data_IF_868896098245
#
_entry.id   IF_868896098245
#
_cell.length_a   1.000
_cell.length_b   1.000
_cell.length_c   1.000
_cell.angle_alpha   90.00
_cell.angle_beta   90.00
_cell.angle_gamma   90.00
#
_symmetry.space_group_name_H-M   'P 1'
#
loop_
_entity.id
_entity.type
_entity.pdbx_description
1 polymer ?
#
# COMPACT_ATOMS: atom_id res chain seq x y z
N UNK A 1 15.75 -30.22 -7.59
CA UNK A 1 15.05 -29.59 -6.56
C UNK A 1 14.03 -29.09 -6.71
N UNK A 2 12.13 -29.45 -6.48
CA UNK A 2 11.71 -28.98 -6.92
C UNK A 2 11.02 -27.49 -5.87
N UNK A 3 10.97 -26.48 -6.12
CA UNK A 3 9.73 -25.36 -5.74
C UNK A 3 9.20 -25.22 -5.87
N UNK A 4 8.07 -26.15 -4.74
CA UNK A 4 7.08 -26.14 -4.74
C UNK A 4 6.02 -24.86 -3.73
N UNK A 5 5.25 -24.12 -4.48
CA UNK A 5 5.04 -22.92 -3.77
C UNK A 5 3.81 -23.59 -2.80
N UNK A 6 4.03 -23.39 -1.29
CA UNK A 6 2.71 -23.47 -0.29
C UNK A 6 1.93 -22.89 0.42
N UNK A 7 0.43 -23.01 0.43
CA UNK A 7 -0.19 -22.23 0.94
C UNK A 7 0.10 -21.80 2.58
N UNK A 8 -0.14 -20.95 3.00
CA UNK A 8 0.29 -20.79 4.68
C UNK A 8 -0.53 -21.40 5.44
N UNK A 9 -2.01 -22.27 4.73
CA UNK A 9 -2.79 -22.98 5.68
C UNK A 9 -2.42 -24.23 5.80
N UNK A 10 -1.59 -24.39 4.30
CA UNK A 10 -0.88 -26.04 4.08
C UNK A 10 0.34 -26.18 4.86
N UNK A 11 1.10 -25.19 5.15
CA UNK A 11 2.24 -24.70 5.71
C UNK A 11 2.50 -25.10 7.27
N UNK A 12 1.36 -24.52 8.11
CA UNK A 12 1.32 -25.15 9.22
C UNK A 12 1.07 -26.49 9.81
N UNK A 13 0.59 -27.08 8.60
CA UNK A 13 0.37 -28.81 8.65
C UNK A 13 1.25 -29.72 8.06
N UNK A 14 1.70 -28.90 7.30
CA UNK A 14 2.84 -29.62 6.52
C UNK A 14 4.10 -30.73 7.12
N UNK A 15 4.29 -31.78 6.77
CA UNK A 15 5.88 -32.29 7.83
C UNK A 15 6.67 -31.69 6.88
N UNK A 16 7.72 -31.46 7.57
CA UNK A 16 9.03 -30.51 6.92
C UNK A 16 10.25 -31.07 8.32
N UNK A 17 11.17 -31.28 7.93
CA UNK A 17 12.60 -31.48 9.02
C UNK A 17 13.33 -30.39 8.04
N UNK A 18 13.09 -29.33 7.73
CA UNK A 18 13.65 -28.04 7.04
C UNK A 18 13.40 -27.06 8.64
N UNK A 19 14.56 -26.44 9.34
CA UNK A 19 14.55 -25.34 10.05
C UNK A 19 13.65 -24.72 9.97
N UNK A 20 14.03 -23.93 8.56
CA UNK A 20 13.39 -22.73 8.12
C UNK A 20 12.03 -23.00 7.93
N UNK A 21 11.09 -24.04 7.71
CA UNK A 21 9.74 -24.08 7.92
C UNK A 21 9.31 -24.41 8.99
N UNK A 22 10.37 -25.38 10.00
CA UNK A 22 9.63 -25.19 11.38
C UNK A 22 9.54 -24.26 12.37
N UNK A 23 10.27 -23.23 12.02
CA UNK A 23 10.11 -21.97 12.72
C UNK A 23 8.85 -21.32 12.24
N UNK A 24 8.72 -21.10 10.79
CA UNK A 24 7.74 -20.19 10.33
C UNK A 24 6.78 -20.98 10.65
N UNK A 25 6.03 -22.65 11.09
CA UNK A 25 4.88 -23.02 11.53
C UNK A 25 5.26 -22.82 13.60
N UNK A 26 6.07 -22.44 13.54
CA UNK A 26 6.08 -22.46 15.15
C UNK A 26 5.46 -20.96 15.28
N UNK A 27 5.58 -19.85 14.59
CA UNK A 27 5.06 -18.88 14.07
C UNK A 27 3.50 -18.57 13.98
N UNK A 28 3.08 -19.55 13.17
CA UNK A 28 1.67 -19.63 12.93
C UNK A 28 0.86 -20.22 13.77
N UNK A 29 1.57 -20.72 15.25
CA UNK A 29 0.82 -21.08 16.39
C UNK A 29 1.16 -20.36 17.54
N UNK A 30 1.67 -19.31 17.54
CA UNK A 30 1.92 -18.20 17.90
C UNK A 30 3.27 -18.08 18.80
N UNK A 31 4.06 -19.00 18.36
CA UNK A 31 5.27 -19.67 19.31
C UNK A 31 6.63 -18.40 18.81
N UNK A 32 6.81 -17.50 18.94
CA UNK A 32 7.50 -16.62 18.41
C UNK A 32 8.98 -16.10 18.89
N UNK A 33 9.82 -16.91 19.65
CA UNK A 33 10.80 -16.90 21.03
C UNK A 33 11.82 -17.52 19.87
N UNK A 34 11.27 -18.48 18.74
CA UNK A 34 12.47 -19.13 18.00
C UNK A 34 13.48 -17.44 16.85
N UNK A 35 14.76 -17.53 16.76
CA UNK A 35 15.39 -16.83 15.92
C UNK A 35 14.87 -17.43 14.38
N UNK A 36 14.28 -16.40 13.59
CA UNK A 36 14.16 -17.32 11.89
C UNK A 36 15.54 -17.04 11.24
N UNK A 37 16.52 -18.79 10.71
CA UNK A 37 17.37 -18.91 10.29
C UNK A 37 17.50 -18.31 9.16
N UNK A 38 18.52 -17.70 8.47
CA UNK A 38 19.02 -17.20 7.42
C UNK A 38 17.47 -17.55 5.51
N UNK A 39 17.97 -18.90 5.87
CA UNK A 39 17.16 -19.79 4.95
C UNK A 39 15.35 -19.22 4.89
N UNK A 40 14.91 -18.77 6.06
CA UNK A 40 13.87 -18.28 6.14
C UNK A 40 13.22 -17.17 5.75
N UNK A 41 14.30 -16.53 5.51
CA UNK A 41 13.81 -14.88 5.10
C UNK A 41 14.45 -14.09 4.04
N UNK A 42 15.55 -15.40 3.61
CA UNK A 42 16.62 -14.96 2.25
C UNK A 42 16.03 -14.30 1.16
N UNK A 43 14.56 -13.58 1.15
CA UNK A 43 14.13 -12.50 0.18
C UNK A 43 15.61 -11.11 0.14
N UNK A 44 16.00 -10.93 -1.16
CA UNK A 44 16.82 -9.83 -2.01
C UNK A 44 16.08 -8.65 -2.29
N UNK A 45 16.43 -7.66 -1.97
CA UNK A 45 15.88 -6.33 -2.43
C UNK A 45 16.11 -6.35 -4.18
N UNK A 46 15.04 -5.55 -4.62
CA UNK A 46 15.04 -5.18 -6.70
C UNK A 46 16.56 -5.55 -7.01
N UNK A 47 17.41 -4.69 -6.14
CA UNK A 47 18.49 -4.41 -6.17
C UNK A 47 19.82 -5.27 -6.59
N UNK A 48 19.29 -6.42 -5.37
CA UNK A 48 20.07 -7.38 -5.25
C UNK A 48 21.16 -7.33 -4.25
N UNK A 49 21.05 -6.14 -3.56
CA UNK A 49 22.54 -5.65 -2.47
C UNK A 49 21.65 -6.17 -1.19
N UNK A 50 20.96 -6.02 -1.12
CA UNK A 50 20.62 -6.20 0.55
C UNK A 50 19.50 -7.71 0.37
N UNK A 51 19.54 -8.13 2.14
CA UNK A 51 18.20 -9.18 2.01
C UNK A 51 17.45 -8.83 2.86
N UNK A 52 16.29 -9.56 3.00
CA UNK A 52 15.44 -9.05 4.06
C UNK A 52 15.70 -9.49 5.44
N UNK A 53 15.69 -8.64 6.58
CA UNK A 53 15.43 -9.00 8.14
C UNK A 53 14.40 -10.09 8.48
N UNK A 54 15.10 -10.54 9.43
CA UNK A 54 14.43 -11.72 9.93
C UNK A 54 13.24 -10.62 10.60
N UNK A 55 13.35 -9.80 11.37
CA UNK A 55 12.16 -9.15 12.57
C UNK A 55 10.96 -8.05 11.03
N UNK A 56 11.91 -7.92 10.40
CA UNK A 56 10.66 -7.50 8.84
C UNK A 56 9.73 -8.60 8.56
N UNK A 57 10.52 -9.71 7.79
CA UNK A 57 9.45 -11.21 7.78
C UNK A 57 8.70 -11.15 8.63
N UNK A 58 9.33 -11.20 10.07
CA UNK A 58 7.85 -11.76 11.12
C UNK A 58 7.04 -11.14 11.19
N UNK A 59 7.21 -9.17 10.90
CA UNK A 59 6.56 -8.14 11.50
C UNK A 59 5.44 -8.19 10.23
N UNK A 60 6.24 -8.33 8.89
CA UNK A 60 5.20 -8.67 7.59
C UNK A 60 4.09 -9.90 7.78
N UNK A 61 4.80 -11.32 8.00
CA UNK A 61 3.78 -12.38 8.25
C UNK A 61 2.81 -11.68 9.08
N UNK A 62 2.82 -11.30 10.49
CA UNK A 62 1.67 -10.87 11.71
C UNK A 62 0.98 -9.75 10.74
N UNK A 63 1.71 -9.26 9.82
CA UNK A 63 0.66 -8.03 9.75
C UNK A 63 -0.43 -8.91 8.63
N UNK A 64 0.11 -10.13 7.65
CA UNK A 64 -0.72 -10.34 6.86
C UNK A 64 -2.08 -11.20 7.56
N UNK A 65 -1.74 -12.00 8.87
CA UNK A 65 -2.35 -12.63 9.19
C UNK A 65 -3.12 -11.92 9.70
N UNK A 66 -2.87 -11.22 10.66
CA UNK A 66 -4.14 -9.82 11.44
C UNK A 66 -5.17 -8.99 10.38
N UNK A 67 -4.35 -8.73 9.29
CA UNK A 67 -4.74 -8.79 8.47
C UNK A 67 -6.49 -8.89 7.72
N UNK A 68 -5.93 -10.37 7.29
CA UNK A 68 -6.89 -11.26 6.66
C UNK A 68 -7.84 -11.43 7.82
N UNK A 69 -7.45 -12.17 8.77
CA UNK A 69 -8.57 -11.94 9.78
C UNK A 69 -9.37 -11.38 10.11
N UNK A 70 -8.89 -9.85 9.90
CA UNK A 70 -9.88 -8.48 10.67
C UNK A 70 -11.06 -8.38 9.25
N UNK A 71 -10.49 -8.33 8.04
CA UNK A 71 -11.17 -8.21 7.11
C UNK A 71 -12.26 -9.49 6.33
N UNK A 72 -11.81 -10.76 6.82
CA UNK A 72 -12.39 -12.12 6.66
C UNK A 72 -14.57 -11.27 7.54
N UNK A 73 -14.25 -10.38 8.58
CA UNK A 73 -15.52 -10.18 9.19
C UNK A 73 -16.15 -8.76 8.43
N UNK A 74 -15.10 -8.03 7.61
CA UNK A 74 -15.20 -6.80 7.25
C UNK A 74 -16.05 -6.48 5.58
N UNK A 75 -15.38 -7.56 4.82
CA UNK A 75 -15.48 -7.77 3.65
C UNK A 75 -16.13 -8.76 3.08
N UNK A 76 -17.62 -8.23 2.28
CA UNK A 76 -17.75 -9.34 1.44
C UNK A 76 -17.18 -9.80 0.11
N UNK A 77 -15.98 -10.26 0.11
CA UNK A 77 -15.08 -10.60 -0.84
C UNK A 77 -13.53 -11.52 -0.22
N UNK A 78 -13.52 -12.79 -0.75
CA UNK A 78 -12.03 -13.15 -0.28
C UNK A 78 -10.53 -12.86 -0.81
N UNK A 79 -9.84 -12.17 -0.24
CA UNK A 79 -8.85 -11.31 -0.99
C UNK A 79 -7.77 -12.70 -1.25
N UNK A 80 -6.76 -12.14 -1.86
CA UNK A 80 -6.01 -13.36 -2.52
C UNK A 80 -4.57 -12.75 -1.37
N UNK A 81 -3.97 -13.84 -0.97
CA UNK A 81 -2.75 -13.74 -0.51
C UNK A 81 -1.84 -12.34 -0.56
N UNK A 82 -1.96 -11.65 -1.95
CA UNK A 82 -1.13 -10.68 -2.61
C UNK A 82 -1.95 -9.68 -1.96
N UNK A 83 -2.94 -9.70 -1.92
CA UNK A 83 -4.15 -8.71 -1.85
C UNK A 83 -4.26 -8.38 -0.09
N UNK A 84 -4.19 -9.44 0.48
CA UNK A 84 -3.93 -8.98 2.07
C UNK A 84 -2.71 -8.53 2.43
N UNK A 85 -1.91 -9.22 1.68
CA UNK A 85 0.08 -8.29 1.78
C UNK A 85 -0.37 -6.97 1.66
N UNK A 86 -0.96 -6.39 0.19
CA UNK A 86 -0.70 -4.82 -0.31
C UNK A 86 -1.65 -4.55 0.74
N UNK A 87 -2.89 -4.81 1.13
CA UNK A 87 -3.72 -3.84 2.54
C UNK A 87 -2.88 -3.78 3.64
N UNK A 88 -2.42 -4.57 4.30
CA UNK A 88 -1.36 -4.61 5.45
C UNK A 88 -0.47 -4.09 5.36
N UNK A 89 0.30 -3.87 4.17
CA UNK A 89 1.39 -2.97 4.09
C UNK A 89 0.75 -1.50 3.67
N UNK A 90 0.03 -1.10 3.06
CA UNK A 90 -0.87 -0.27 3.27
C UNK A 90 -1.14 0.76 4.58
N UNK A 91 -1.44 -0.45 5.02
CA UNK A 91 -2.38 -0.08 6.82
C UNK A 91 -1.04 0.61 7.58
N UNK A 92 0.06 -0.29 7.32
CA UNK A 92 0.97 0.25 8.17
C UNK A 92 2.21 1.29 7.78
N UNK A 93 2.00 1.40 6.18
CA UNK A 93 2.88 2.82 5.79
C UNK A 93 1.95 4.14 6.08
N UNK A 94 0.75 3.82 6.07
CA UNK A 94 -0.10 5.13 6.21
C UNK A 94 0.23 5.55 7.84
N UNK A 95 0.07 5.00 8.68
CA UNK A 95 0.33 5.01 10.03
C UNK A 95 2.29 5.25 10.23
N UNK A 96 3.12 5.10 10.01
CA UNK A 96 4.16 5.12 9.64
C UNK A 96 5.00 6.57 8.92
N UNK A 97 4.64 6.62 7.84
CA UNK A 97 4.96 7.89 6.94
C UNK A 97 3.93 8.84 6.30
N UNK A 98 2.68 8.21 6.80
CA UNK A 98 1.61 8.87 6.22
C UNK A 98 1.52 9.23 5.02
N UNK A 99 1.46 8.41 4.58
CA UNK A 99 0.97 8.10 3.07
C UNK A 99 1.70 7.15 2.15
N UNK A 100 0.83 5.98 1.27
CA UNK A 100 1.48 5.25 0.28
C UNK A 100 0.97 5.47 -1.59
N UNK A 101 1.73 4.52 -1.95
CA UNK A 101 1.35 4.74 -3.46
C UNK A 101 0.99 2.86 -4.15
N UNK A 102 -0.19 2.52 -4.10
CA UNK A 102 -0.36 1.43 -4.64
C UNK A 102 -0.21 1.28 -5.85
N UNK A 103 0.45 0.76 -6.54
CA UNK A 103 0.87 0.92 -8.11
C UNK A 103 0.88 -0.36 -8.65
N UNK A 104 0.44 -1.17 -7.82
CA UNK A 104 -0.06 -2.52 -8.69
C UNK A 104 -0.22 -2.74 -10.64
N UNK A 105 -0.17 -4.06 -10.65
CA UNK A 105 -0.57 -3.98 -11.84
C UNK A 105 -2.29 -3.77 -12.36
N UNK A 106 -2.64 -3.16 -13.99
CA UNK A 106 -4.11 -3.52 -14.25
C UNK A 106 -4.79 -4.77 -14.10
N UNK A 107 -5.76 -4.68 -13.18
CA UNK A 107 -6.43 -6.18 -12.72
C UNK A 107 -6.12 -6.67 -11.56
N UNK A 108 -5.03 -6.02 -10.85
CA UNK A 108 -5.13 -7.10 -9.41
C UNK A 108 -5.88 -6.52 -8.46
N UNK A 109 -6.62 -5.85 -8.81
CA UNK A 109 -8.02 -5.23 -7.71
C UNK A 109 -7.29 -4.45 -6.91
N UNK A 110 -6.33 -3.41 -7.30
CA UNK A 110 -6.65 -2.04 -6.38
C UNK A 110 -8.05 -1.33 -5.62
N UNK A 111 -8.80 -1.72 -6.18
CA UNK A 111 -9.98 -0.90 -5.63
C UNK A 111 -10.34 -2.01 -4.39
N UNK A 112 -10.34 -3.33 -4.62
CA UNK A 112 -10.64 -4.45 -2.92
C UNK A 112 -9.71 -3.89 -2.39
N UNK A 113 -8.29 -3.65 -2.77
CA UNK A 113 -7.40 -3.47 -1.71
C UNK A 113 -8.18 -2.42 -0.78
N UNK A 114 -8.22 -1.17 -1.99
CA UNK A 114 -8.27 0.11 -1.07
C UNK A 114 -9.66 -0.39 -0.24
N UNK A 115 -10.69 -0.93 -0.48
CA UNK A 115 -11.42 -0.90 0.29
C UNK A 115 -11.80 -1.70 1.12
N UNK A 116 -10.36 -2.45 1.64
CA UNK A 116 -10.03 -3.83 2.60
C UNK A 116 -9.56 -2.03 3.36
N UNK A 117 -8.90 -1.69 3.29
CA UNK A 117 -8.31 -0.30 4.15
C UNK A 117 -9.13 0.39 4.32
N UNK A 118 -10.21 1.20 3.51
CA UNK A 118 -11.24 1.98 4.31
C UNK A 118 -11.71 1.06 5.88
N UNK A 119 -12.47 -0.36 5.20
CA UNK A 119 -12.51 -1.22 6.02
C UNK A 119 -11.98 -1.16 7.56
N UNK A 120 -10.84 -1.53 7.83
CA UNK A 120 -9.96 -1.24 8.79
C UNK A 120 -9.84 -0.50 9.50
N UNK A 121 -10.07 0.83 8.36
CA UNK A 121 -10.08 2.30 9.67
C UNK A 121 -11.16 2.72 9.85
N UNK A 122 -12.67 2.35 9.76
CA UNK A 122 -13.60 2.75 10.52
C UNK A 122 -13.70 3.54 11.40
N UNK A 123 -13.07 3.00 12.86
CA UNK A 123 -12.84 3.49 14.19
C UNK A 123 -12.08 4.80 13.91
N UNK A 124 -11.24 5.00 12.74
CA UNK A 124 -10.07 6.11 12.44
C UNK A 124 -10.97 7.77 12.48
N UNK A 125 -12.83 7.86 11.75
CA UNK A 125 -13.27 8.75 11.15
C UNK A 125 -13.77 8.62 9.64
N UNK A 126 -14.44 10.01 9.39
CA UNK A 126 -14.56 10.07 8.10
C UNK A 126 -13.23 9.65 6.98
N UNK A 127 -13.31 9.44 5.71
CA UNK A 127 -12.67 8.92 4.95
C UNK A 127 -13.16 9.12 3.82
N UNK A 128 -12.21 9.82 2.80
CA UNK A 128 -12.45 10.08 1.75
C UNK A 128 -11.61 9.76 0.29
N UNK A 129 -12.48 8.99 -0.55
CA UNK A 129 -12.01 8.79 -2.25
C UNK A 129 -12.11 9.69 -3.31
N UNK A 130 -10.97 10.28 -3.30
CA UNK A 130 -11.23 10.81 -4.81
C UNK A 130 -11.07 10.35 -6.31
N UNK A 131 -11.37 10.26 -7.41
CA UNK A 131 -11.91 9.61 -8.18
C UNK A 131 -12.35 10.85 -9.49
N UNK A 132 -12.14 10.44 -10.90
CA UNK A 132 -12.84 10.82 -11.86
C UNK A 132 -13.93 11.04 -11.90
N UNK A 133 -14.80 11.56 -12.21
CA UNK A 133 -16.57 11.89 -11.97
C UNK A 133 -17.14 10.84 -12.39
N UNK A 134 -16.48 10.04 -13.87
CA UNK A 134 -17.06 8.91 -14.07
C UNK A 134 -16.72 7.49 -13.74
N UNK A 135 -15.92 7.59 -12.40
CA UNK A 135 -15.68 6.59 -11.64
C UNK A 135 -17.00 6.51 -10.21
N UNK A 136 -16.72 7.75 -10.21
CA UNK A 136 -17.97 7.98 -8.84
C UNK A 136 -18.74 6.97 -8.58
N UNK A 137 -20.06 6.28 -9.33
CA UNK A 137 -20.41 5.35 -9.68
C UNK A 137 -20.49 4.15 -8.99
N UNK A 138 -18.71 3.54 -9.78
CA UNK A 138 -18.25 2.45 -9.96
C UNK A 138 -17.90 2.80 -8.38
N UNK A 139 -16.90 3.44 -7.85
CA UNK A 139 -16.59 3.10 -6.60
C UNK A 139 -17.66 3.31 -5.07
N UNK A 140 -19.11 4.11 -5.54
CA UNK A 140 -20.03 3.90 -4.52
C UNK A 140 -20.88 2.62 -4.88
N UNK A 141 -21.05 1.88 -5.61
CA UNK A 141 -21.47 0.07 -5.99
C UNK A 141 -20.20 -0.43 -5.66
N UNK A 142 -18.96 -0.52 -5.45
CA UNK A 142 -18.05 -1.70 -4.96
C UNK A 142 -17.61 -1.57 -3.67
N UNK A 143 -17.35 -0.19 -3.25
CA UNK A 143 -17.55 -0.27 -1.75
C UNK A 143 -19.35 -0.67 -0.72
N UNK A 144 -20.20 -0.36 -1.66
CA UNK A 144 -21.56 -1.04 -1.07
C UNK A 144 -21.33 -2.49 -1.51
N UNK A 145 -20.76 -3.56 -2.53
CA UNK A 145 -20.61 -4.29 -2.70
C UNK A 145 -19.39 -5.17 -1.80
N UNK A 146 -18.44 -4.94 -1.71
CA UNK A 146 -17.40 -5.48 -0.67
C UNK A 146 -17.21 -4.93 0.99
N UNK A 147 -17.95 -3.72 1.01
CA UNK A 147 -17.99 -3.60 2.50
C UNK A 147 -19.26 -3.00 2.70
N UNK A 148 -20.80 -3.59 2.83
CA UNK A 148 -21.77 -3.03 3.03
C UNK A 148 -22.23 -2.39 4.78
N UNK A 149 -20.93 -2.66 5.15
CA UNK A 149 -21.09 -1.70 6.73
C UNK A 149 -20.81 -0.40 6.50
N UNK A 150 -20.17 -0.02 5.66
CA UNK A 150 -19.51 1.50 5.45
C UNK A 150 -20.77 2.11 5.04
N UNK A 151 -21.01 3.42 5.27
CA UNK A 151 -22.44 4.38 4.63
C UNK A 151 -21.15 5.36 3.87
N UNK A 152 -22.09 5.41 2.81
CA UNK A 152 -21.24 6.05 1.21
C UNK A 152 -21.91 7.03 1.00
N UNK A 153 -21.45 8.58 0.45
CA UNK A 153 -21.94 9.55 0.16
C UNK A 153 -20.97 9.94 -1.07
N UNK A 154 -21.92 10.80 -1.91
CA UNK A 154 -21.70 11.31 -3.13
C UNK A 154 -21.29 12.93 -3.42
N UNK A 155 -20.08 12.85 -3.62
CA UNK A 155 -20.23 14.54 -3.59
C UNK A 155 -18.78 15.14 -3.83
N UNK A 156 -18.73 16.75 -4.17
CA UNK A 156 -17.77 17.61 -4.08
C UNK A 156 -16.85 17.78 -2.90
N UNK A 157 -15.43 17.42 -3.08
CA UNK A 157 -14.76 18.17 -1.93
C UNK A 157 -13.90 19.16 -2.58
N UNK A 158 -14.02 20.66 -1.43
CA UNK A 158 -12.88 21.51 -1.48
C UNK A 158 -11.45 21.32 -1.05
N UNK A 159 -11.44 21.18 0.33
CA UNK A 159 -10.36 21.27 1.33
C UNK A 159 -10.80 20.06 2.41
N UNK A 160 -9.34 19.15 2.43
CA UNK A 160 -9.38 17.73 3.08
C UNK A 160 -8.01 17.86 3.83
N UNK A 161 -8.20 18.01 5.11
CA UNK A 161 -6.99 17.86 5.87
C UNK A 161 -6.94 16.54 6.22
N UNK A 162 -5.96 15.56 6.22
CA UNK A 162 -6.53 14.13 5.74
C UNK A 162 -4.72 13.67 6.59
N UNK A 163 -4.99 12.43 7.16
CA UNK A 163 -3.56 12.27 8.76
C UNK A 163 -2.90 11.63 7.69
N UNK A 164 -3.42 10.53 6.51
CA UNK A 164 -3.37 9.49 5.66
C UNK A 164 -3.07 9.86 4.31
N UNK A 165 -2.52 9.70 3.06
CA UNK A 165 -2.66 10.36 1.68
C UNK A 165 -2.38 8.74 1.00
N UNK A 166 -3.70 8.08 0.18
CA UNK A 166 -3.25 7.22 -0.53
C UNK A 166 -3.43 7.35 -1.95
N UNK A 167 -2.62 7.16 -2.69
CA UNK A 167 -2.39 6.71 -4.12
C UNK A 167 -2.56 5.41 -4.72
N UNK A 168 -3.85 5.50 -6.19
CA UNK A 168 -3.96 3.68 -6.48
C UNK A 168 -3.72 4.05 -7.93
N UNK A 169 -2.39 3.44 -8.87
CA UNK A 169 -2.26 4.01 -10.18
C UNK A 169 -1.63 2.59 -10.63
N UNK A 170 -1.90 2.08 -11.87
CA UNK A 170 -1.57 1.04 -13.10
C UNK A 170 0.15 1.09 -13.60
N UNK A 171 0.76 2.03 -13.63
CA UNK A 171 1.71 2.71 -14.44
C UNK A 171 2.30 4.13 -14.02
N UNK A 172 2.60 4.17 -13.34
CA UNK A 172 3.00 5.89 -12.75
C UNK A 172 4.38 6.50 -13.80
N UNK A 173 5.13 5.08 -14.49
CA UNK A 173 6.06 6.10 -14.79
C UNK A 173 6.20 5.62 -16.61
N UNK A 174 5.04 5.17 -16.90
CA UNK A 174 4.61 4.95 -18.17
C UNK A 174 4.23 6.14 -19.26
N UNK A 175 3.68 7.01 -18.18
CA UNK A 175 2.65 7.91 -18.52
C UNK A 175 3.70 9.29 -18.66
N UNK A 176 4.06 9.72 -17.89
CA UNK A 176 5.05 11.12 -17.36
C UNK A 176 5.66 11.46 -15.95
N UNK A 177 7.13 11.51 -16.24
CA UNK A 177 7.71 12.20 -15.13
C UNK A 177 6.86 13.26 -13.99
N UNK A 178 6.08 13.80 -14.71
CA UNK A 178 5.07 14.93 -14.15
C UNK A 178 3.90 14.59 -13.35
N UNK A 179 3.47 13.37 -14.04
CA UNK A 179 2.22 13.13 -13.39
C UNK A 179 2.61 12.09 -12.39
N UNK A 180 4.00 11.66 -12.17
CA UNK A 180 4.56 10.66 -10.62
C UNK A 180 4.76 12.14 -10.07
N UNK A 181 5.37 12.72 -9.92
CA UNK A 181 5.80 14.20 -9.32
C UNK A 181 4.61 14.72 -8.72
N UNK A 182 3.70 14.24 -9.48
CA UNK A 182 2.11 15.25 -9.29
C UNK A 182 1.55 14.02 -8.04
N UNK A 183 1.80 12.71 -8.18
CA UNK A 183 0.95 11.85 -7.39
C UNK A 183 1.90 11.74 -6.16
N UNK A 184 3.53 11.80 -5.93
CA UNK A 184 4.00 11.51 -4.86
C UNK A 184 4.31 13.21 -3.97
N UNK A 185 3.50 14.33 -4.74
CA UNK A 185 3.45 15.80 -3.95
C UNK A 185 2.03 15.37 -3.06
N UNK A 186 1.08 14.81 -3.48
CA UNK A 186 -0.17 14.67 -3.05
C UNK A 186 0.25 13.92 -1.66
N UNK A 187 0.98 12.41 -1.95
CA UNK A 187 1.03 11.09 -1.22
C UNK A 187 2.23 11.68 -0.13
N UNK A 188 3.08 12.63 -0.14
CA UNK A 188 4.44 12.65 0.71
C UNK A 188 4.63 14.26 0.85
N UNK A 189 3.78 14.90 1.17
CA UNK A 189 4.05 16.55 0.26
C UNK A 189 5.23 17.27 1.41
N UNK A 190 5.21 16.88 2.88
CA UNK A 190 6.38 16.65 3.46
C UNK A 190 8.00 16.82 2.81
N UNK A 191 7.90 15.72 2.35
CA UNK A 191 9.12 15.48 1.22
C UNK A 191 9.34 15.56 -0.20
N UNK A 192 7.94 16.23 -0.91
CA UNK A 192 8.03 17.22 -2.29
C UNK A 192 7.11 18.29 -2.48
N UNK A 193 7.63 19.36 -1.84
CA UNK A 193 6.96 20.56 -1.64
C UNK A 193 6.82 21.04 -3.31
N UNK A 194 5.90 21.99 -3.07
CA UNK A 194 5.66 22.29 -4.39
C UNK A 194 6.83 23.22 -5.31
N UNK A 195 7.09 22.89 -6.50
CA UNK A 195 8.05 23.44 -7.24
C UNK A 195 8.36 24.93 -7.23
N UNK A 196 8.64 25.68 -6.62
CA UNK A 196 8.94 27.37 -6.34
C UNK A 196 9.39 27.52 -8.09
N UNK A 197 7.92 27.91 -9.05
CA UNK A 197 8.64 28.29 -10.09
C UNK A 197 9.41 29.61 -9.86
N UNK A 198 10.85 29.88 -10.06
CA UNK A 198 10.89 31.29 -9.78
C UNK A 198 10.44 31.77 -11.19
N UNK A 199 9.80 32.49 -11.27
CA UNK A 199 9.36 33.68 -12.38
C UNK A 199 10.82 34.83 -12.03
N UNK A 200 11.74 33.82 -12.97
CA UNK A 200 13.05 35.21 -13.23
C UNK A 200 12.33 36.37 -13.57
N UNK A 201 12.50 37.33 -12.98
CA UNK A 201 12.31 38.68 -13.37
C UNK A 201 13.21 39.24 -14.96
N UNK A 202 12.88 38.77 -15.98
CA UNK A 202 13.56 39.06 -17.47
C UNK A 202 13.82 40.89 -16.59
N UNK A 203 14.88 41.07 -16.23
CA UNK A 203 15.28 42.88 -15.89
C UNK A 203 15.89 42.55 -17.18
N UNK A 204 15.19 43.53 -18.15
CA UNK A 204 15.88 43.97 -19.18
C UNK A 204 16.99 45.10 -19.14
N UNK A 205 18.33 44.45 -19.27
CA UNK A 205 19.64 45.16 -19.60
C UNK A 205 19.22 46.38 -20.36
N UNK A 206 19.02 47.63 -20.66
CA UNK A 206 19.09 48.31 -21.50
C UNK A 206 20.37 49.39 -20.98
N UNK A 207 21.41 48.98 -21.44
CA UNK A 207 22.26 50.01 -21.38
C UNK A 207 22.42 51.19 -22.41
N UNK A 208 22.45 52.54 -22.25
CA UNK A 208 22.28 53.66 -22.72
C UNK A 208 23.63 53.58 -23.84
N UNK A 209 23.32 53.84 -25.34
CA UNK A 209 24.35 54.49 -26.03
C UNK A 209 24.92 55.95 -25.91
N UNK A 210 26.05 56.23 -25.70
CA UNK A 210 27.08 57.33 -25.80
C UNK A 210 26.74 58.30 -27.14
N UNK A 211 26.76 59.52 -26.76
CA UNK A 211 26.63 60.20 -28.42
C UNK A 211 28.01 60.44 -28.98
#
# INVERSE_FOLDING_TARGET
MSCDLVDVDALATQASDAPSVQVWQQLLRGEDETPLPLAAHAEVDPTGTAMTTADFARTAMRACLTTDQLLRDRLRAQLRPYQVRGVAWLASTAESEGGAVLADEMGLGKTVQAVGLLSLRVETGPQLVVCPTSLVTNWAHEITRFAPGLTVYTGAARRVDAQARIALTGTPIENSLDELWAILRVVAPSVFPHRIVSIGSGRSDRSPSPR
#
